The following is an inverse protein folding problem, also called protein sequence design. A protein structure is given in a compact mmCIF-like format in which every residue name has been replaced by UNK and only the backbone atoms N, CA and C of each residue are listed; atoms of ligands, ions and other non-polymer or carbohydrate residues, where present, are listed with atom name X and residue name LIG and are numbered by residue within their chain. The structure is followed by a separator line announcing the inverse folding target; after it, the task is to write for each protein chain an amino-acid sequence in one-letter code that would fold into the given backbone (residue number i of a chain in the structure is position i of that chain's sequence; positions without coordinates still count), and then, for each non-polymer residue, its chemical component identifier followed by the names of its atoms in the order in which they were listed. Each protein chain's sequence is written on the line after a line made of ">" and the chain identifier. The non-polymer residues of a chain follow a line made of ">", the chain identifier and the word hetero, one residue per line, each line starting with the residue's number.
data_IF_201303455325
#
_entry.id   IF_201303455325
#
_cell.length_a   1.000
_cell.length_b   1.000
_cell.length_c   1.000
_cell.angle_alpha   90.00
_cell.angle_beta   90.00
_cell.angle_gamma   90.00
#
_symmetry.space_group_name_H-M   'P 1'
#
loop_
_entity.id
_entity.type
_entity.pdbx_description
1 polymer ?
#
# COMPACT_ATOMS: atom_id res chain seq x y z
N UNK A 1 9.55 24.97 11.28
CA UNK A 1 9.96 24.12 9.39
C UNK A 1 9.79 25.53 9.12
N UNK A 2 10.95 26.76 9.22
CA UNK A 2 10.57 28.50 8.20
C UNK A 2 11.77 28.40 7.10
N UNK A 3 11.90 27.07 6.76
CA UNK A 3 12.51 27.36 5.38
C UNK A 3 11.74 27.06 4.33
N UNK A 4 11.25 28.79 3.73
CA UNK A 4 10.27 28.74 2.89
C UNK A 4 10.52 28.10 1.26
N UNK A 5 11.83 28.02 1.37
CA UNK A 5 11.96 27.42 -0.10
C UNK A 5 12.00 25.65 0.08
N UNK A 6 12.02 25.16 1.06
CA UNK A 6 11.92 24.01 1.46
C UNK A 6 10.47 23.36 1.40
N UNK A 7 9.59 24.20 2.09
CA UNK A 7 8.29 24.00 1.65
C UNK A 7 7.73 24.31 0.67
N UNK A 8 8.15 25.29 -0.44
CA UNK A 8 7.67 25.34 -1.75
C UNK A 8 8.24 23.91 -2.37
N UNK A 9 9.37 23.66 -2.34
CA UNK A 9 10.22 22.32 -2.94
C UNK A 9 8.95 21.16 -2.47
N UNK A 10 8.84 21.11 -1.20
CA UNK A 10 7.85 19.48 -0.97
C UNK A 10 6.69 19.99 -1.42
N UNK A 11 5.65 21.00 -1.67
CA UNK A 11 4.87 20.81 -1.92
C UNK A 11 4.78 21.18 -4.11
N UNK A 12 5.52 21.33 -4.27
CA UNK A 12 5.14 21.39 -5.87
C UNK A 12 5.98 20.51 -6.46
N UNK A 13 6.78 19.78 -6.10
CA UNK A 13 7.95 18.61 -6.59
C UNK A 13 7.11 17.40 -6.02
N UNK A 14 6.82 16.92 -4.66
CA UNK A 14 5.83 16.32 -4.54
C UNK A 14 4.32 15.90 -3.38
N UNK A 15 4.20 17.37 -3.42
CA UNK A 15 2.52 17.49 -3.24
C UNK A 15 2.85 17.41 -1.51
N UNK A 16 3.37 17.26 -0.85
CA UNK A 16 3.70 17.16 0.81
C UNK A 16 3.07 18.27 1.06
N UNK A 17 2.45 17.96 2.39
CA UNK A 17 1.89 18.49 2.87
C UNK A 17 2.38 18.87 4.15
N UNK A 18 3.29 20.27 4.72
CA UNK A 18 3.99 20.60 6.06
C UNK A 18 2.98 21.08 6.99
N UNK A 19 2.68 20.49 7.84
CA UNK A 19 2.18 20.68 9.47
C UNK A 19 3.07 21.69 10.43
N UNK A 20 2.64 22.56 11.35
CA UNK A 20 3.35 22.72 12.42
C UNK A 20 2.75 22.18 13.49
N UNK A 21 3.40 21.94 14.46
CA UNK A 21 2.59 21.01 15.32
C UNK A 21 3.05 20.96 16.89
N UNK A 22 2.74 21.20 18.20
CA UNK A 22 3.52 21.39 19.04
C UNK A 22 3.45 19.58 20.33
N UNK A 23 4.23 19.16 19.73
CA UNK A 23 4.31 17.58 19.79
C UNK A 23 4.91 17.54 21.87
N UNK A 24 5.32 18.73 22.22
CA UNK A 24 5.82 18.79 23.93
C UNK A 24 4.93 18.82 24.71
N UNK A 25 3.89 20.04 24.54
CA UNK A 25 2.70 20.82 25.13
C UNK A 25 1.51 20.43 24.77
N UNK A 26 1.01 19.70 23.65
CA UNK A 26 0.07 19.44 23.18
C UNK A 26 0.00 18.22 22.40
N UNK A 27 0.74 17.32 22.39
CA UNK A 27 0.45 15.68 21.94
C UNK A 27 -0.31 15.54 21.52
N UNK A 28 -1.35 15.24 21.81
CA UNK A 28 -2.95 14.93 21.14
C UNK A 28 -3.23 15.64 20.22
N UNK A 29 -3.29 17.23 20.42
CA UNK A 29 -3.63 17.99 18.95
C UNK A 29 -3.01 17.27 18.16
N UNK A 30 -1.72 17.13 18.12
CA UNK A 30 -0.39 16.95 17.16
C UNK A 30 -0.79 15.53 16.46
N UNK A 31 -1.63 14.48 17.33
CA UNK A 31 -2.07 13.13 16.80
C UNK A 31 -3.41 13.25 15.82
N UNK A 32 -4.07 14.25 16.78
CA UNK A 32 -5.56 14.57 15.79
C UNK A 32 -4.98 15.06 14.61
N UNK A 33 -4.28 15.98 14.91
CA UNK A 33 -3.86 16.63 13.31
C UNK A 33 -3.79 15.69 12.24
N UNK A 34 -2.64 14.75 12.44
CA UNK A 34 -1.99 13.98 11.51
C UNK A 34 -3.17 12.99 11.10
N UNK A 35 -4.21 12.16 12.20
CA UNK A 35 -4.83 11.67 12.16
C UNK A 35 -5.63 12.33 10.54
N UNK A 36 -6.37 13.19 11.26
CA UNK A 36 -7.32 13.88 10.45
C UNK A 36 -6.51 14.13 9.29
N UNK A 37 -5.57 14.65 8.85
CA UNK A 37 -4.94 14.56 7.73
C UNK A 37 -4.92 13.27 6.78
N UNK A 38 -4.75 12.16 7.62
CA UNK A 38 -4.93 11.11 6.57
C UNK A 38 -5.86 10.83 6.27
N UNK A 39 -7.27 10.85 7.50
CA UNK A 39 -8.47 10.40 7.21
C UNK A 39 -8.33 11.51 6.20
N UNK A 40 -8.66 12.58 6.07
CA UNK A 40 -9.09 13.66 4.61
C UNK A 40 -8.39 12.87 3.41
N UNK A 41 -7.16 12.84 3.73
CA UNK A 41 -6.43 12.66 2.38
C UNK A 41 -6.71 10.91 1.47
N UNK A 42 -7.27 10.12 2.40
CA UNK A 42 -6.87 9.01 2.45
C UNK A 42 -9.06 8.52 2.15
N UNK A 43 -9.54 9.36 1.99
CA UNK A 43 -11.46 9.85 2.03
C UNK A 43 -11.99 9.11 2.94
N UNK A 44 -11.57 8.96 3.66
CA UNK A 44 -12.19 8.21 5.60
C UNK A 44 -11.86 6.95 5.13
N UNK A 45 -11.20 6.16 4.32
CA UNK A 45 -10.57 5.16 4.37
C UNK A 45 -9.56 4.75 5.82
N UNK A 46 -8.79 5.60 5.93
CA UNK A 46 -7.79 5.41 7.11
C UNK A 46 -8.38 6.56 8.37
N UNK A 47 -9.09 6.05 8.94
CA UNK A 47 -9.28 6.75 10.06
C UNK A 47 -8.51 7.55 11.18
N UNK A 48 -7.32 6.54 11.43
CA UNK A 48 -5.56 6.92 12.61
C UNK A 48 -4.57 6.37 11.71
N UNK A 49 -3.51 6.85 12.06
CA UNK A 49 -2.41 6.60 11.60
C UNK A 49 -1.46 6.12 12.66
N UNK A 50 -1.52 7.45 13.81
CA UNK A 50 -0.91 7.20 15.14
C UNK A 50 -2.55 7.04 16.07
N UNK A 51 -2.15 5.69 17.17
CA UNK A 51 -2.41 5.20 18.08
C UNK A 51 -2.57 5.92 19.39
N UNK A 52 -1.68 6.42 19.73
CA UNK A 52 -1.29 6.91 20.63
C UNK A 52 -0.08 8.49 20.47
N UNK A 53 -0.42 9.22 21.41
CA UNK A 53 0.52 10.34 21.28
C UNK A 53 1.72 10.44 21.04
N UNK A 54 2.49 10.78 20.46
CA UNK A 54 3.99 11.48 20.16
C UNK A 54 4.48 11.63 21.26
N UNK A 55 5.72 11.31 21.56
CA UNK A 55 6.64 11.67 22.58
C UNK A 55 6.92 12.93 22.26
N UNK A 56 6.78 13.46 23.91
CA UNK A 56 6.88 15.13 23.68
C UNK A 56 8.19 15.50 23.09
N UNK A 57 9.46 14.66 22.91
CA UNK A 57 11.02 14.57 22.35
C UNK A 57 10.62 15.02 21.17
N UNK A 58 9.75 14.74 20.24
CA UNK A 58 9.33 13.86 19.18
C UNK A 58 10.38 15.30 17.90
N UNK A 59 10.99 15.42 17.18
CA UNK A 59 11.22 16.56 16.23
C UNK A 59 10.08 16.68 15.41
N UNK A 60 10.14 15.45 14.74
CA UNK A 60 9.39 15.74 12.92
C UNK A 60 8.92 14.20 13.29
N UNK A 61 7.39 14.02 12.60
CA UNK A 61 7.02 12.90 12.10
C UNK A 61 6.48 13.00 10.63
N UNK A 62 7.08 12.37 9.59
CA UNK A 62 6.72 11.65 8.38
C UNK A 62 5.75 10.89 8.16
N UNK A 63 5.03 11.25 7.97
CA UNK A 63 3.16 10.21 7.57
C UNK A 63 3.46 9.90 5.86
N UNK A 64 3.09 8.65 5.75
CA UNK A 64 2.33 8.56 4.44
C UNK A 64 1.37 7.17 4.61
N UNK A 65 0.11 7.59 3.91
CA UNK A 65 -0.76 6.93 3.35
C UNK A 65 -1.32 6.96 2.11
N UNK A 66 -1.13 5.41 1.59
CA UNK A 66 -1.90 5.06 0.43
C UNK A 66 -2.89 4.88 -0.19
N UNK A 67 -3.97 5.62 -0.95
CA UNK A 67 -5.25 5.35 -1.41
C UNK A 67 -5.29 4.74 -2.20
N UNK A 68 -6.34 3.79 -2.81
CA UNK A 68 -5.94 3.24 -4.27
C UNK A 68 -7.67 2.81 -4.71
N UNK A 69 -8.26 3.59 -5.38
CA UNK A 69 -9.81 2.62 -5.81
C UNK A 69 -9.53 2.56 -7.61
N UNK A 70 -10.11 1.44 -7.87
CA UNK A 70 -9.63 0.69 -9.29
C UNK A 70 -11.84 -0.33 -8.87
N UNK A 71 -12.33 0.11 -10.19
CA UNK A 71 -13.07 -0.67 -10.33
C UNK A 71 -12.93 -1.73 -11.53
N UNK A 72 -13.30 -3.16 -11.36
CA UNK A 72 -13.29 -3.85 -12.43
C UNK A 72 -13.20 -3.83 -13.33
N UNK A 73 -13.10 -4.15 -14.82
CA UNK A 73 -13.21 -3.94 -16.00
C UNK A 73 -14.03 -4.87 -16.10
N UNK A 74 -13.98 -6.29 -15.85
CA UNK A 74 -14.82 -7.35 -15.91
C UNK A 74 -15.00 -7.70 -14.60
N UNK A 75 -16.33 -7.64 -13.88
CA UNK A 75 -17.02 -8.10 -12.32
C UNK A 75 -16.88 -8.89 -12.31
N UNK A 76 -16.72 -9.34 -10.45
CA UNK A 76 -16.63 -10.54 -9.82
C UNK A 76 -18.43 -10.97 -10.13
N UNK A 77 -18.83 -11.91 -9.81
CA UNK A 77 -20.53 -12.24 -9.69
C UNK A 77 -20.59 -11.81 -8.41
N UNK A 78 -21.91 -11.18 -8.49
CA UNK A 78 -22.67 -10.37 -7.42
C UNK A 78 -22.43 -11.16 -5.95
N UNK A 79 -21.99 -10.17 -5.07
CA UNK A 79 -21.33 -10.77 -3.38
C UNK A 79 -22.46 -11.99 -2.98
N UNK A 80 -23.56 -11.97 -3.04
CA UNK A 80 -24.44 -13.52 -2.78
C UNK A 80 -23.87 -15.02 -3.67
N UNK A 81 -23.18 -14.19 -4.73
CA UNK A 81 -22.45 -15.95 -5.20
C UNK A 81 -20.71 -16.08 -4.23
N UNK A 82 -20.77 -15.01 -3.61
CA UNK A 82 -19.32 -15.31 -2.72
C UNK A 82 -19.49 -16.08 -1.89
N UNK A 83 -18.79 -17.34 -1.79
CA UNK A 83 -19.13 -18.48 -0.68
C UNK A 83 -17.92 -18.68 -0.06
N UNK A 84 -17.95 -19.18 1.04
CA UNK A 84 -16.87 -19.76 1.59
C UNK A 84 -15.83 -21.08 1.03
N UNK A 85 -14.44 -21.08 0.44
CA UNK A 85 -13.79 -21.96 -0.14
C UNK A 85 -13.12 -22.34 0.64
N UNK A 86 -12.38 -23.69 0.00
CA UNK A 86 -11.23 -24.12 1.19
C UNK A 86 -9.76 -23.72 0.43
N UNK A 87 -9.42 -22.74 1.27
CA UNK A 87 -7.76 -22.26 0.92
C UNK A 87 -6.59 -23.15 1.78
N UNK A 88 -5.86 -23.23 0.93
CA UNK A 88 -4.90 -23.53 1.61
C UNK A 88 -3.35 -23.04 1.61
N UNK A 89 -3.01 -22.61 2.90
CA UNK A 89 -1.87 -21.55 2.99
C UNK A 89 -0.64 -22.37 2.96
N UNK A 90 -0.91 -23.17 3.84
CA UNK A 90 0.55 -23.95 3.73
C UNK A 90 0.45 -25.11 2.91
N UNK A 91 -0.16 -25.50 1.15
CA UNK A 91 -0.49 -26.30 0.81
C UNK A 91 -1.82 -27.38 0.76
N UNK A 92 -1.99 -27.91 -0.20
CA UNK A 92 -2.97 -28.92 -0.73
C UNK A 92 -3.36 -29.78 0.58
N UNK A 93 -1.97 -30.46 0.67
CA UNK A 93 -1.62 -31.58 1.98
C UNK A 93 -1.82 -30.96 3.45
N UNK A 94 -1.91 -30.22 3.91
CA UNK A 94 -1.99 -29.01 5.05
C UNK A 94 -3.57 -29.32 5.15
N UNK A 95 -4.01 -28.19 6.63
CA UNK A 95 -5.39 -28.25 6.59
C UNK A 95 -5.56 -26.86 6.33
N UNK A 96 -6.85 -26.70 5.32
CA UNK A 96 -7.54 -25.70 4.72
C UNK A 96 -8.64 -24.55 5.57
N UNK A 97 -8.03 -23.24 5.39
CA UNK A 97 -8.94 -22.25 6.36
C UNK A 97 -10.26 -22.18 4.85
N UNK A 98 -11.97 -21.93 5.44
CA UNK A 98 -12.50 -21.27 4.71
C UNK A 98 -12.64 -19.67 4.70
N UNK A 99 -12.36 -19.41 3.46
CA UNK A 99 -12.69 -18.42 2.91
C UNK A 99 -13.42 -17.34 1.93
N UNK A 100 -13.78 -16.44 1.79
CA UNK A 100 -14.96 -16.13 1.18
C UNK A 100 -14.94 -15.52 -0.06
N UNK A 101 -14.40 -16.70 -0.88
CA UNK A 101 -14.02 -16.84 -2.56
C UNK A 101 -15.56 -16.05 -3.63
N UNK A 102 -14.72 -15.56 -4.46
CA UNK A 102 -15.55 -14.75 -5.69
C UNK A 102 -15.44 -14.98 -6.34
N UNK A 103 -16.02 -14.95 -7.20
CA UNK A 103 -15.96 -15.68 -8.77
C UNK A 103 -16.17 -14.43 -9.80
N UNK A 104 -14.97 -15.02 -11.28
CA UNK A 104 -15.65 -13.97 -12.42
C UNK A 104 -15.45 -15.53 -13.28
N UNK A 105 -16.21 -14.95 -14.62
CA UNK A 105 -16.14 -15.51 -16.06
C UNK A 105 -15.57 -14.79 -16.92
N UNK A 106 -14.80 -14.62 -17.72
CA UNK A 106 -14.39 -13.69 -18.66
C UNK A 106 -13.50 -14.35 -19.41
N UNK A 107 -12.75 -13.26 -20.33
CA UNK A 107 -11.51 -13.35 -20.68
C UNK A 107 -10.58 -12.58 -20.20
N UNK A 108 -9.29 -13.31 -19.49
CA UNK A 108 -8.14 -12.56 -18.66
C UNK A 108 -7.24 -12.46 -19.33
N UNK A 109 -6.28 -11.45 -19.35
CA UNK A 109 -4.76 -11.89 -19.79
C UNK A 109 -4.43 -12.75 -18.49
N UNK A 110 -3.73 -14.01 -19.50
CA UNK A 110 -2.98 -14.61 -18.37
C UNK A 110 -1.91 -15.24 -18.93
N UNK A 111 -0.95 -16.01 -18.17
CA UNK A 111 0.34 -16.92 -19.04
C UNK A 111 0.70 -18.06 -18.10
N UNK A 112 1.14 -19.42 -18.09
CA UNK A 112 1.64 -19.91 -17.67
C UNK A 112 3.56 -19.96 -17.83
N UNK A 113 4.17 -19.96 -16.70
CA UNK A 113 5.52 -19.93 -16.89
C UNK A 113 6.76 -20.84 -16.56
N UNK A 114 6.67 -21.94 -17.46
CA UNK A 114 7.47 -23.10 -17.26
C UNK A 114 8.78 -22.70 -15.86
N UNK A 115 9.72 -21.54 -16.96
CA UNK A 115 10.57 -21.30 -15.87
C UNK A 115 10.18 -21.12 -14.18
N UNK A 116 9.69 -20.54 -13.76
CA UNK A 116 9.21 -20.03 -12.61
C UNK A 116 8.08 -20.85 -11.90
N UNK A 117 7.70 -21.91 -12.30
CA UNK A 117 6.78 -22.83 -12.28
C UNK A 117 5.45 -22.00 -11.36
N UNK A 118 5.09 -20.97 -12.40
CA UNK A 118 4.15 -20.14 -11.87
C UNK A 118 3.01 -19.07 -12.82
N UNK A 119 1.99 -19.15 -12.46
CA UNK A 119 0.62 -18.53 -13.33
C UNK A 119 0.94 -17.09 -13.05
N UNK A 120 0.40 -15.92 -14.12
CA UNK A 120 0.50 -14.88 -13.63
C UNK A 120 -1.11 -14.56 -14.43
N UNK A 121 -2.08 -13.69 -13.71
CA UNK A 121 -3.23 -13.16 -14.11
C UNK A 121 -3.48 -11.98 -14.20
N UNK A 122 -4.01 -10.82 -14.97
CA UNK A 122 -4.07 -9.47 -14.89
C UNK A 122 -5.67 -9.28 -15.07
N UNK A 123 -6.20 -8.92 -13.80
CA UNK A 123 -7.99 -8.17 -13.49
C UNK A 123 -7.79 -6.73 -13.88
N UNK A 124 -7.51 -6.21 -15.24
CA UNK A 124 -7.81 -4.72 -15.95
C UNK A 124 -8.91 -4.18 -14.96
N UNK A 125 -8.50 -2.87 -14.84
CA UNK A 125 -9.56 -1.96 -13.67
C UNK A 125 -10.18 -1.41 -15.28
N UNK A 126 -11.29 -0.62 -15.12
CA UNK A 126 -12.02 -0.21 -16.00
C UNK A 126 -11.60 1.05 -16.85
N UNK A 127 -10.68 1.66 -16.41
CA UNK A 127 -10.21 2.89 -16.85
C UNK A 127 -9.09 2.27 -18.07
N UNK A 128 -8.74 0.93 -17.87
CA UNK A 128 -7.64 0.23 -18.69
C UNK A 128 -6.43 0.85 -18.81
N UNK A 129 -5.94 1.63 -17.39
CA UNK A 129 -4.65 2.55 -17.50
C UNK A 129 -4.13 1.53 -16.58
N UNK A 130 -4.54 0.50 -15.40
CA UNK A 130 -4.11 -0.29 -14.51
C UNK A 130 -4.29 -1.39 -14.66
N UNK A 131 -3.81 -2.45 -13.92
CA UNK A 131 -4.24 -3.47 -14.02
C UNK A 131 -3.77 -4.55 -12.23
N UNK A 132 -4.35 -4.84 -11.90
CA UNK A 132 -3.92 -5.98 -11.03
C UNK A 132 -3.38 -7.47 -11.47
N UNK A 133 -2.45 -7.16 -11.09
CA UNK A 133 -1.41 -8.69 -11.30
C UNK A 133 -1.46 -9.36 -10.06
N UNK A 134 -1.86 -11.22 -10.63
CA UNK A 134 -1.71 -12.23 -9.39
C UNK A 134 -0.96 -13.20 -10.25
N UNK A 135 0.35 -13.38 -9.18
CA UNK A 135 1.25 -14.56 -9.47
C UNK A 135 0.97 -15.53 -8.62
N UNK A 136 0.45 -17.04 -9.27
CA UNK A 136 0.38 -18.35 -8.36
C UNK A 136 1.47 -18.84 -8.83
N UNK A 137 2.30 -19.52 -7.58
CA UNK A 137 3.26 -20.27 -8.04
C UNK A 137 2.27 -21.70 -8.06
N UNK A 138 2.66 -22.40 -9.08
CA UNK A 138 2.46 -23.96 -9.03
C UNK A 138 2.71 -24.53 -7.42
N UNK A 139 2.05 -25.65 -7.16
CA UNK A 139 2.29 -26.19 -6.07
C UNK A 139 2.07 -25.38 -4.47
N UNK A 140 1.33 -24.46 -4.52
CA UNK A 140 1.40 -23.40 -3.92
C UNK A 140 1.22 -23.48 -2.47
N UNK A 141 2.15 -23.21 -1.83
CA UNK A 141 2.14 -22.94 -0.01
C UNK A 141 3.05 -22.32 0.38
N UNK A 142 4.09 -21.27 1.75
CA UNK A 142 4.72 -20.62 2.12
C UNK A 142 6.20 -20.64 1.38
N UNK A 143 6.40 -21.58 1.16
CA UNK A 143 8.15 -22.34 1.19
C UNK A 143 7.86 -21.68 -0.57
N UNK A 144 6.95 -22.37 -1.19
CA UNK A 144 6.60 -21.62 -2.63
C UNK A 144 6.74 -20.47 -3.19
N UNK A 145 5.82 -19.94 -2.33
CA UNK A 145 5.58 -18.14 -2.19
C UNK A 145 7.18 -17.35 -1.85
N UNK A 146 7.61 -17.82 -1.03
CA UNK A 146 8.96 -17.17 -0.92
C UNK A 146 10.11 -17.09 -1.59
N UNK A 147 10.02 -18.40 -2.18
CA UNK A 147 11.27 -18.80 -2.93
C UNK A 147 10.79 -17.82 -4.31
N UNK A 148 9.27 -18.01 -4.73
CA UNK A 148 9.04 -17.19 -6.21
C UNK A 148 9.31 -15.88 -5.91
N UNK A 149 8.88 -14.88 -4.67
CA UNK A 149 8.85 -13.67 -4.27
C UNK A 149 10.92 -13.30 -4.06
N UNK A 150 11.82 -14.52 -4.09
CA UNK A 150 12.88 -14.32 -4.44
C UNK A 150 13.67 -13.68 -5.45
N UNK A 151 12.99 -14.82 -6.49
CA UNK A 151 13.11 -14.61 -8.02
C UNK A 151 13.02 -13.84 -8.62
N UNK A 152 11.71 -13.21 -7.78
CA UNK A 152 10.89 -11.53 -9.11
C UNK A 152 11.85 -10.73 -9.06
N UNK A 153 12.21 -10.66 -10.35
CA UNK A 153 12.93 -9.20 -10.23
C UNK A 153 11.94 -8.17 -11.38
N UNK A 154 11.95 -7.06 -11.21
CA UNK A 154 10.74 -6.05 -12.26
C UNK A 154 11.47 -6.67 -14.08
N UNK A 155 11.75 -6.82 -14.12
CA UNK A 155 12.47 -7.25 -15.34
C UNK A 155 11.55 -8.48 -15.63
N UNK A 156 12.05 -9.73 -14.68
CA UNK A 156 11.15 -11.26 -15.23
C UNK A 156 9.40 -10.94 -15.17
N UNK A 157 9.04 -9.76 -13.77
CA UNK A 157 7.59 -9.41 -13.83
C UNK A 157 7.41 -8.84 -15.25
N UNK A 158 8.11 -7.66 -15.87
CA UNK A 158 8.06 -6.83 -17.07
C UNK A 158 7.63 -8.30 -18.02
N UNK A 159 8.94 -9.48 -18.31
CA UNK A 159 8.64 -10.32 -19.17
C UNK A 159 7.44 -11.27 -18.77
N UNK A 160 7.34 -11.12 -17.76
CA UNK A 160 5.70 -12.20 -17.49
C UNK A 160 4.50 -11.61 -18.12
N UNK A 161 4.38 -10.45 -17.69
CA UNK A 161 3.28 -9.42 -18.02
C UNK A 161 3.33 -9.05 -19.88
N UNK A 162 4.93 -9.31 -21.02
CA UNK A 162 4.60 -9.30 -21.89
C UNK A 162 4.09 -10.65 -22.57
N UNK A 163 4.47 -11.74 -21.97
CA UNK A 163 3.75 -13.27 -22.44
C UNK A 163 2.45 -13.09 -22.30
N UNK A 164 1.68 -12.63 -21.62
CA UNK A 164 0.20 -12.86 -21.30
C UNK A 164 -0.57 -12.46 -22.57
N UNK A 165 -1.13 -13.51 -22.59
CA UNK A 165 -2.51 -13.52 -23.88
C UNK A 165 -3.53 -13.37 -23.20
N UNK A 166 -5.16 -13.52 -24.03
CA UNK A 166 -6.39 -13.32 -23.48
C UNK A 166 -6.41 -14.92 -23.61
N UNK A 167 -7.40 -15.44 -22.28
CA UNK A 167 -7.57 -16.68 -22.06
C UNK A 167 -9.18 -16.68 -21.59
N UNK A 168 -10.16 -17.70 -22.07
CA UNK A 168 -11.52 -18.16 -21.59
C UNK A 168 -11.06 -18.41 -20.06
N UNK A 169 -11.55 -18.00 -19.15
CA UNK A 169 -11.65 -18.28 -17.44
C UNK A 169 -12.10 -18.24 -16.45
N UNK A 170 -12.40 -19.20 -15.92
CA UNK A 170 -13.25 -18.99 -14.41
C UNK A 170 -12.50 -18.68 -13.30
N UNK A 171 -12.11 -16.96 -13.05
CA UNK A 171 -11.33 -16.84 -11.77
C UNK A 171 -11.62 -16.87 -10.49
N UNK A 172 -11.34 -17.92 -9.58
CA UNK A 172 -11.36 -17.37 -7.87
C UNK A 172 -10.46 -16.73 -7.34
N UNK A 173 -11.30 -15.48 -6.59
CA UNK A 173 -10.31 -14.94 -5.97
C UNK A 173 -10.81 -14.72 -4.48
N UNK A 174 -10.33 -15.17 -3.51
CA UNK A 174 -10.63 -14.49 -1.73
C UNK A 174 -10.57 -13.07 -1.68
N UNK A 175 -12.03 -12.47 -1.41
CA UNK A 175 -12.97 -10.95 -0.67
C UNK A 175 -11.33 -10.81 0.02
N UNK A 176 -10.82 -9.82 0.41
CA UNK A 176 -10.02 -9.69 1.00
C UNK A 176 -9.59 -8.34 1.96
N UNK A 177 -9.55 -8.15 2.80
CA UNK A 177 -9.03 -6.36 3.58
C UNK A 177 -7.81 -6.83 4.14
N UNK A 178 -6.47 -6.00 3.66
CA UNK A 178 -5.43 -5.48 4.33
C UNK A 178 -5.42 -4.44 4.95
N UNK A 179 -4.77 -4.45 5.91
CA UNK A 179 -4.70 -2.91 6.68
C UNK A 179 -3.82 -3.10 7.48
N UNK A 180 -2.57 -2.46 7.42
CA UNK A 180 -1.45 -2.53 7.80
C UNK A 180 -0.36 -1.17 7.89
N UNK A 181 0.06 -1.34 9.29
CA UNK A 181 0.73 0.17 9.51
C UNK A 181 2.44 -0.48 9.71
N UNK A 182 3.27 0.21 9.09
CA UNK A 182 4.80 0.09 9.20
C UNK A 182 5.23 1.66 9.43
N UNK A 183 6.37 1.03 10.57
CA UNK A 183 7.44 1.85 10.99
C UNK A 183 8.69 1.76 9.96
N UNK A 184 8.37 2.80 9.33
CA UNK A 184 9.53 3.15 8.22
C UNK A 184 11.25 2.82 8.60
N UNK A 185 11.39 3.71 9.69
CA UNK A 185 12.53 3.96 10.20
C UNK A 185 13.62 2.85 10.24
N UNK A 186 13.49 1.24 10.44
CA UNK A 186 14.49 0.58 10.63
C UNK A 186 14.33 -0.46 9.41
N UNK A 187 13.57 -0.11 8.01
CA UNK A 187 13.66 -0.91 6.70
C UNK A 187 14.68 0.35 6.60
N UNK A 188 14.78 1.56 6.52
CA UNK A 188 15.53 3.05 5.49
C UNK A 188 16.61 2.71 6.53
N UNK A 189 16.61 2.34 7.69
CA UNK A 189 17.83 2.45 8.24
C UNK A 189 18.86 1.07 7.61
N UNK A 190 18.29 -0.25 7.25
CA UNK A 190 19.17 -0.58 6.79
C UNK A 190 19.27 -0.81 5.37
N UNK A 191 18.53 -0.12 4.33
CA UNK A 191 19.17 0.35 3.06
C UNK A 191 20.44 1.91 2.89
N UNK A 192 20.37 2.06 4.36
CA UNK A 192 21.48 2.51 4.21
C UNK A 192 21.24 4.58 4.74
N UNK A 193 19.78 4.84 4.59
CA UNK A 193 19.44 5.87 5.21
C UNK A 193 19.03 6.36 6.32
N UNK A 194 20.54 6.38 7.20
CA UNK A 194 20.62 6.52 8.72
C UNK A 194 20.79 8.08 9.12
N UNK A 195 21.38 9.00 8.52
CA UNK A 195 21.67 10.36 8.76
C UNK A 195 20.41 11.06 9.17
N UNK A 196 19.32 10.49 8.20
CA UNK A 196 18.06 11.50 8.57
C UNK A 196 17.23 11.11 9.82
N UNK A 197 17.43 10.37 10.63
CA UNK A 197 17.14 9.77 11.93
C UNK A 197 17.91 10.09 12.50
N UNK A 198 19.23 10.51 12.72
CA UNK A 198 20.54 10.99 13.54
C UNK A 198 19.85 11.89 14.16
N UNK A 199 19.98 11.95 15.56
CA UNK A 199 19.77 13.04 16.57
C UNK A 199 21.30 13.77 16.83
N UNK A 200 22.01 13.30 16.63
CA UNK A 200 23.52 14.11 16.57
C UNK A 200 23.89 15.05 15.07
N UNK A 201 23.12 14.57 14.22
CA UNK A 201 23.08 15.13 13.08
C UNK A 201 22.62 16.68 12.40
N UNK A 202 23.46 17.35 11.62
CA UNK A 202 22.73 18.34 11.35
C UNK A 202 22.63 18.44 9.94
N UNK A 203 22.18 17.58 9.47
CA UNK A 203 21.29 16.79 8.08
C UNK A 203 20.58 17.75 7.27
N UNK A 204 19.27 17.79 8.33
CA UNK A 204 17.47 18.86 8.12
C UNK A 204 18.01 20.05 7.92
N UNK A 205 19.57 21.01 7.39
CA UNK A 205 19.83 22.55 7.55
C UNK A 205 18.73 23.11 6.72
N UNK A 206 18.47 22.26 5.80
CA UNK A 206 17.62 23.10 4.37
C UNK A 206 15.85 23.20 4.83
N UNK A 207 15.58 22.40 6.46
CA UNK A 207 14.52 22.41 6.58
C UNK A 207 14.32 23.52 7.71
N UNK A 208 15.45 23.48 8.70
CA UNK A 208 15.41 24.86 10.32
C UNK A 208 15.47 25.90 9.56
N UNK A 209 15.82 26.55 8.39
CA UNK A 209 15.72 27.58 7.97
C UNK A 209 17.13 28.51 8.60
N UNK A 210 18.12 29.30 7.65
CA UNK A 210 19.17 30.04 8.51
C UNK A 210 18.32 31.30 9.18
N UNK A 211 18.28 31.17 10.03
CA UNK A 211 18.31 32.51 11.03
C UNK A 211 19.59 33.35 10.56
N UNK A 212 19.12 34.18 10.10
CA UNK A 212 19.71 35.55 9.99
C UNK A 212 19.53 36.68 10.55
N UNK A 213 19.75 35.86 11.97
CA UNK A 213 19.79 37.25 13.18
C UNK A 213 21.04 37.58 13.75
N UNK A 214 21.80 38.62 13.02
CA UNK A 214 22.63 39.32 13.99
C UNK A 214 22.21 39.75 15.42
N UNK A 215 22.45 38.78 16.33
CA UNK A 215 22.12 38.92 17.98
C UNK A 215 22.24 37.65 18.64
N UNK A 216 23.45 38.37 19.49
CA UNK A 216 24.14 37.56 20.46
C UNK A 216 22.97 36.55 21.28
N UNK A 217 22.35 35.94 21.00
CA UNK A 217 21.83 34.99 21.89
C UNK A 217 22.07 33.60 21.11
N UNK A 218 22.71 33.14 21.73
CA UNK A 218 23.20 31.25 21.18
C UNK A 218 21.48 30.95 21.72
N UNK A 219 20.57 30.69 20.93
CA UNK A 219 19.42 29.90 20.77
C UNK A 219 20.22 28.30 20.59
N UNK A 220 20.23 27.69 21.16
CA UNK A 220 20.65 26.14 20.96
C UNK A 220 20.15 25.44 19.69
N UNK A 221 21.19 25.26 19.14
CA UNK A 221 20.78 24.62 17.68
C UNK A 221 20.07 23.91 18.12
N UNK A 222 18.78 23.62 17.66
CA UNK A 222 17.64 22.65 17.62
C UNK A 222 18.17 21.68 16.49
N UNK A 223 18.73 20.75 16.79
CA UNK A 223 19.07 19.34 15.83
C UNK A 223 17.88 18.62 15.04
N UNK A 224 17.38 19.25 14.01
CA UNK A 224 16.08 18.72 13.59
C UNK A 224 16.65 16.93 12.56
N UNK A 225 15.62 16.09 13.62
CA UNK A 225 15.84 15.01 12.48
C UNK A 225 14.39 14.00 12.63
N UNK A 226 14.32 13.06 11.99
CA UNK A 226 12.88 12.51 12.29
C UNK A 226 12.96 11.35 12.89
N UNK A 227 12.05 11.86 13.89
CA UNK A 227 11.77 10.59 15.26
C UNK A 227 10.81 9.51 14.24
N UNK A 228 10.20 9.78 13.76
CA UNK A 228 9.27 8.35 13.13
C UNK A 228 8.99 8.88 12.04
N UNK A 229 8.70 7.73 10.88
CA UNK A 229 8.37 7.59 9.69
C UNK A 229 7.18 6.51 9.53
N UNK A 230 6.14 6.62 9.51
CA UNK A 230 4.96 6.07 9.89
C UNK A 230 4.50 5.88 8.51
N UNK A 231 4.29 4.71 7.64
CA UNK A 231 3.24 4.33 6.67
C UNK A 231 1.95 3.29 6.47
N UNK A 232 0.99 3.93 6.39
CA UNK A 232 -0.53 2.73 6.16
C UNK A 232 -0.47 2.22 4.75
N UNK A 233 -1.21 1.22 4.87
CA UNK A 233 -1.54 0.48 3.92
C UNK A 233 -3.17 0.12 3.98
N UNK A 234 -4.53 0.38 3.34
CA UNK A 234 -5.42 -0.01 3.45
C UNK A 234 -5.92 -0.53 2.21
N UNK A 235 -6.13 -2.11 2.12
CA UNK A 235 -6.81 -2.00 1.14
C UNK A 235 -7.72 -3.39 0.88
N UNK A 236 -9.05 -3.46 0.30
CA UNK A 236 -9.92 -4.11 0.17
C UNK A 236 -10.00 -4.45 -1.35
N UNK A 237 -10.27 -5.73 -1.55
CA UNK A 237 -10.67 -6.22 -2.91
C UNK A 237 -11.73 -7.24 -2.94
N UNK A 238 -12.90 -6.55 -3.85
CA UNK A 238 -14.54 -7.45 -3.29
C UNK A 238 -14.83 -7.13 -4.93
N UNK A 239 -15.70 -8.14 -5.00
CA UNK A 239 -16.34 -8.18 -5.98
C UNK A 239 -16.59 -6.87 -7.43
N UNK A 240 -16.78 -5.65 -7.01
CA UNK A 240 -16.73 -4.49 -7.45
C UNK A 240 -15.23 -3.79 -7.71
N UNK A 241 -14.11 -4.47 -7.70
CA UNK A 241 -13.16 -3.91 -7.62
C UNK A 241 -11.87 -3.63 -6.49
N UNK A 242 -11.19 -3.12 -6.09
CA UNK A 242 -10.15 -2.55 -5.32
C UNK A 242 -10.59 -1.17 -4.32
N UNK A 243 -11.18 -1.17 -3.44
CA UNK A 243 -11.96 0.20 -2.78
C UNK A 243 -12.22 -0.01 -1.46
N UNK A 244 -12.69 0.92 -0.94
CA UNK A 244 -13.17 1.21 0.15
C UNK A 244 -14.47 2.01 -0.43
N UNK A 245 -15.61 1.50 -0.28
CA UNK A 245 -17.22 2.74 -1.08
C UNK A 245 -17.94 2.11 -2.05
N UNK A 246 -18.79 1.50 -2.01
CA UNK A 246 -20.42 1.20 -2.41
C UNK A 246 -20.68 2.01 -3.58
N UNK A 247 -21.05 1.21 -4.79
CA UNK A 247 -22.37 2.03 -5.87
C UNK A 247 -22.87 0.33 -6.19
N UNK A 248 -24.13 0.17 -6.88
CA UNK A 248 -24.98 -0.33 -7.03
C UNK A 248 -25.34 -0.96 -8.28
N UNK A 249 -24.81 -1.97 -9.25
CA UNK A 249 -25.10 -1.97 -10.34
C UNK A 249 -25.85 -3.68 -10.97
N UNK A 250 -26.91 -3.79 -12.06
CA UNK A 250 -27.36 -4.89 -12.33
C UNK A 250 -26.77 -5.58 -13.29
N UNK A 251 -26.29 -6.81 -13.60
CA UNK A 251 -25.84 -7.65 -14.05
C UNK A 251 -26.86 -8.93 -15.34
N UNK A 252 -26.15 -9.03 -16.13
CA UNK A 252 -26.99 -9.92 -16.91
C UNK A 252 -25.85 -11.55 -17.62
N UNK A 253 -26.46 -12.37 -17.13
CA UNK A 253 -25.36 -13.29 -17.95
C UNK A 253 -25.15 -14.31 -18.72
N UNK A 254 -24.44 -14.97 -19.25
CA UNK A 254 -24.28 -16.10 -20.00
C UNK A 254 -23.36 -17.45 -19.54
N UNK A 255 -23.39 -18.67 -19.55
CA UNK A 255 -22.46 -19.60 -19.17
C UNK A 255 -21.09 -20.31 -19.76
N UNK A 256 -20.59 -20.15 -19.66
CA UNK A 256 -19.03 -21.30 -20.28
C UNK A 256 -18.30 -22.24 -19.37
N UNK A 257 -17.83 -23.25 -20.18
CA UNK A 257 -17.09 -24.50 -19.05
C UNK A 257 -15.58 -23.90 -18.45
N UNK A 258 -15.36 -24.54 -17.70
CA UNK A 258 -14.24 -23.84 -16.59
C UNK A 258 -12.99 -24.35 -17.14
N UNK A 259 -11.92 -23.06 -16.73
CA UNK A 259 -10.82 -23.85 -16.74
C UNK A 259 -10.57 -23.31 -15.15
N UNK A 260 -10.32 -23.69 -14.28
CA UNK A 260 -9.73 -23.56 -12.59
C UNK A 260 -8.39 -22.89 -12.67
N UNK A 261 -8.38 -21.06 -12.42
CA UNK A 261 -7.57 -20.44 -11.59
C UNK A 261 -7.19 -20.62 -10.56
#
# INVERSE_FOLDING_TARGET
>A
INSSNFVRLARDLYQAQIEQVNFKERPDLARNTINRWVNESTRGRIGEILLDDPDPGTQMIVANALYFRGTWETFFNEPQFTRPQPFFPDGEDQPSILVPTMFASGCFPYYSSPELQARIMAFPYRNRTTSMYIVLPNDSNRARLRQLQASLSSAELDRLIGQMKMHKAIAQFPRMHASNTYDLKAALQQLGVRKLFDRTSNNLKIVSGKSNANGAEARAKVKLYVSEMVHKIDLEINERGTEGGAVTITAMERSLPPVNF
#
